data_IF_446708322673
#
_entry.id   IF_446708322673
#
_cell.length_a   1.000
_cell.length_b   1.000
_cell.length_c   1.000
_cell.angle_alpha   90.00
_cell.angle_beta   90.00
_cell.angle_gamma   90.00
#
_symmetry.space_group_name_H-M   'P 1'
#
loop_
_entity.id
_entity.type
_entity.pdbx_description
1 polymer ?
#
# COMPACT_ATOMS: atom_id res chain seq x y z
N UNK A 1 12.70 52.24 -14.00
CA UNK A 1 12.50 51.35 -12.68
C UNK A 1 14.04 51.03 -12.27
N UNK A 2 13.60 51.48 -10.62
CA UNK A 2 15.00 51.71 -9.85
C UNK A 2 15.96 50.11 -9.22
N UNK A 3 16.50 50.36 -8.92
CA UNK A 3 17.52 49.22 -8.76
C UNK A 3 16.85 48.20 -7.48
N UNK A 4 16.50 49.09 -6.66
CA UNK A 4 15.66 48.90 -5.42
C UNK A 4 14.02 47.63 -5.72
N UNK A 5 13.83 48.80 -6.35
CA UNK A 5 12.10 47.96 -7.20
C UNK A 5 12.61 46.99 -8.01
N UNK A 6 13.57 46.45 -8.83
CA UNK A 6 13.70 45.28 -9.11
C UNK A 6 14.64 43.85 -8.56
N UNK A 7 14.71 44.59 -7.16
CA UNK A 7 14.99 43.63 -6.14
C UNK A 7 14.28 43.02 -5.41
N UNK A 8 13.01 43.80 -5.06
CA UNK A 8 11.94 43.83 -4.46
C UNK A 8 11.22 42.85 -5.31
N UNK A 9 11.27 43.22 -6.69
CA UNK A 9 10.52 42.28 -7.72
C UNK A 9 10.85 40.67 -7.73
N UNK A 10 12.20 40.70 -7.30
CA UNK A 10 12.80 39.43 -7.61
C UNK A 10 12.73 38.63 -6.50
N UNK A 11 12.62 39.47 -5.27
CA UNK A 11 12.18 38.87 -3.73
C UNK A 11 10.79 38.27 -3.45
N UNK A 12 9.82 38.90 -4.14
CA UNK A 12 8.61 38.81 -4.03
C UNK A 12 8.47 37.36 -4.90
N UNK A 13 8.47 37.43 -5.84
CA UNK A 13 8.82 36.60 -7.10
C UNK A 13 9.12 35.30 -6.25
N UNK A 14 10.71 35.34 -5.67
CA UNK A 14 10.94 33.73 -5.17
C UNK A 14 10.36 33.53 -3.82
N UNK A 15 9.78 34.22 -3.04
CA UNK A 15 8.92 34.35 -2.12
C UNK A 15 7.96 33.47 -2.37
N UNK A 16 6.89 33.91 -3.62
CA UNK A 16 5.67 33.25 -3.72
C UNK A 16 6.41 32.03 -4.58
N UNK A 17 7.35 31.71 -5.28
CA UNK A 17 7.60 30.35 -6.11
C UNK A 17 8.20 29.33 -4.59
N UNK A 18 8.54 29.86 -3.61
CA UNK A 18 8.39 29.06 -2.50
C UNK A 18 7.42 28.74 -1.42
N UNK A 19 6.07 29.66 -1.55
CA UNK A 19 5.16 29.22 -0.69
C UNK A 19 4.21 28.22 -2.04
N UNK A 20 4.28 28.86 -3.20
CA UNK A 20 3.39 27.60 -4.03
C UNK A 20 4.13 26.01 -3.98
N UNK A 21 5.84 25.97 -4.35
CA UNK A 21 6.06 24.84 -3.65
C UNK A 21 5.63 23.70 -2.50
N UNK A 22 5.04 24.72 -1.61
CA UNK A 22 4.70 24.06 -0.18
C UNK A 22 3.27 23.31 -0.53
N UNK A 23 2.75 23.68 -1.54
CA UNK A 23 0.96 22.93 -1.87
C UNK A 23 0.97 21.97 -2.44
N UNK A 24 1.98 21.53 -2.97
CA UNK A 24 1.79 20.47 -4.36
C UNK A 24 2.48 18.96 -3.85
N UNK A 25 2.29 18.73 -2.57
CA UNK A 25 2.28 17.15 -2.04
C UNK A 25 1.14 16.40 -2.47
N UNK A 26 1.52 15.80 -3.61
CA UNK A 26 0.37 14.97 -4.21
C UNK A 26 0.00 14.21 -3.39
N UNK A 27 -0.99 13.42 -2.30
CA UNK A 27 -1.38 12.21 -1.41
C UNK A 27 -1.82 11.47 -2.09
N UNK A 28 -0.82 10.43 -2.50
CA UNK A 28 -1.09 9.41 -2.91
C UNK A 28 -2.29 8.44 -2.23
N UNK A 29 -2.78 8.89 -0.97
CA UNK A 29 -4.18 7.92 -0.30
C UNK A 29 -5.20 8.85 -0.64
N UNK A 30 -5.33 10.52 -0.92
CA UNK A 30 -6.32 10.87 -1.29
C UNK A 30 -6.29 10.48 -2.47
N UNK A 31 -5.59 10.32 -3.65
CA UNK A 31 -6.22 9.95 -5.13
C UNK A 31 -6.87 8.84 -4.93
N UNK A 32 -6.37 7.89 -3.96
CA UNK A 32 -7.50 6.56 -4.01
C UNK A 32 -8.34 6.87 -2.87
N UNK A 33 -8.64 8.10 -2.82
CA UNK A 33 -10.17 7.74 -1.74
C UNK A 33 -9.91 8.05 -0.35
N UNK A 34 -8.78 7.70 -0.17
CA UNK A 34 -8.45 7.42 1.86
C UNK A 34 -8.12 8.63 2.56
N UNK A 35 -8.03 8.63 3.89
CA UNK A 35 -7.58 9.98 4.70
C UNK A 35 -5.49 9.77 4.09
N UNK A 36 -5.19 11.40 4.05
CA UNK A 36 -4.12 11.87 3.97
C UNK A 36 -3.36 11.14 4.78
N UNK A 37 -1.86 10.97 3.87
CA UNK A 37 -1.14 10.33 4.87
C UNK A 37 -0.14 10.37 6.07
N UNK A 38 -0.15 9.10 7.25
CA UNK A 38 -0.23 9.91 8.32
C UNK A 38 -1.04 10.08 9.01
N UNK A 39 -2.49 10.32 8.67
CA UNK A 39 -3.58 10.32 9.65
C UNK A 39 -3.89 8.92 10.17
N UNK A 40 -3.91 7.97 9.73
CA UNK A 40 -4.22 6.68 10.19
C UNK A 40 -3.03 6.41 11.62
N UNK A 41 -3.19 5.84 12.32
CA UNK A 41 -2.67 5.25 13.55
C UNK A 41 -3.09 3.88 14.13
N UNK A 42 -2.10 2.80 14.07
CA UNK A 42 -2.71 1.53 14.16
C UNK A 42 -2.12 1.35 15.71
N UNK A 43 -1.92 2.03 16.48
CA UNK A 43 -1.72 2.23 17.94
C UNK A 43 -0.19 1.03 18.77
N UNK A 44 0.35 0.88 17.53
CA UNK A 44 1.61 -0.23 18.11
C UNK A 44 1.20 -1.44 17.30
N UNK A 45 -0.17 -1.86 16.96
CA UNK A 45 0.00 -3.13 16.53
C UNK A 45 0.46 -3.94 15.18
N UNK A 46 0.11 -5.33 15.71
CA UNK A 46 1.38 -5.52 14.45
C UNK A 46 0.56 -5.96 12.60
N UNK A 47 0.92 -5.80 11.68
CA UNK A 47 0.71 -6.45 10.42
C UNK A 47 1.73 -7.37 10.03
N UNK A 48 0.94 -8.55 9.69
CA UNK A 48 1.82 -9.35 9.02
C UNK A 48 1.33 -9.69 7.96
N UNK A 49 3.04 -9.81 7.17
CA UNK A 49 2.74 -9.87 5.47
C UNK A 49 3.48 -11.76 5.45
N UNK A 50 2.23 -12.32 5.25
CA UNK A 50 2.28 -13.74 4.58
C UNK A 50 2.68 -14.09 3.29
N UNK A 51 3.67 -14.77 3.52
CA UNK A 51 4.09 -15.13 2.08
C UNK A 51 5.13 -16.70 2.39
N UNK A 52 5.05 -17.72 0.99
CA UNK A 52 5.86 -18.18 0.65
C UNK A 52 7.47 -18.04 0.27
N UNK A 53 7.36 -16.85 0.44
CA UNK A 53 8.90 -16.02 0.08
C UNK A 53 9.25 -14.85 1.05
N UNK A 54 8.45 -14.81 2.55
CA UNK A 54 8.48 -13.93 3.42
C UNK A 54 9.75 -14.04 4.53
N UNK A 55 10.73 -14.87 4.09
CA UNK A 55 11.94 -15.23 4.79
C UNK A 55 13.45 -14.48 3.57
N UNK A 56 12.66 -13.93 2.89
CA UNK A 56 13.57 -13.21 2.09
C UNK A 56 13.56 -11.85 1.81
N UNK A 57 12.70 -11.64 2.30
CA UNK A 57 12.06 -10.26 2.40
C UNK A 57 12.36 -9.21 3.80
N UNK A 58 12.67 -9.71 4.06
CA UNK A 58 13.75 -8.45 5.41
C UNK A 58 15.12 -7.87 4.83
N UNK A 59 15.80 -9.26 3.94
CA UNK A 59 17.26 -8.68 3.30
C UNK A 59 16.84 -7.77 2.29
N UNK A 60 15.96 -8.11 1.34
CA UNK A 60 15.47 -7.21 0.27
C UNK A 60 15.55 -5.67 0.81
N UNK A 61 14.60 -5.46 1.72
CA UNK A 61 14.30 -4.11 2.48
C UNK A 61 15.37 -3.66 3.37
N UNK A 62 16.31 -3.90 3.58
CA UNK A 62 17.73 -3.86 3.74
C UNK A 62 19.13 -3.89 2.84
N UNK A 63 19.00 -4.58 2.23
CA UNK A 63 20.12 -4.65 0.83
C UNK A 63 19.84 -3.61 -0.63
N UNK A 64 18.57 -3.60 -0.71
CA UNK A 64 18.42 -3.57 -2.40
C UNK A 64 17.75 -1.69 -1.87
N UNK A 65 18.68 -0.59 -2.60
CA UNK A 65 18.85 1.01 -2.72
C UNK A 65 17.29 1.19 -3.05
N UNK A 66 16.61 0.81 -3.89
CA UNK A 66 15.13 1.43 -4.56
C UNK A 66 13.93 1.11 -3.11
N UNK A 67 14.25 0.26 -2.39
CA UNK A 67 12.94 -0.18 -1.34
C UNK A 67 13.75 0.11 0.17
N UNK A 68 15.10 0.53 0.46
CA UNK A 68 15.63 0.37 1.41
C UNK A 68 15.13 1.41 2.47
N UNK A 69 15.16 0.33 3.75
CA UNK A 69 14.47 1.50 4.73
C UNK A 69 13.04 1.71 4.88
N UNK A 70 11.95 0.97 3.67
CA UNK A 70 10.89 1.48 3.60
C UNK A 70 10.16 0.98 4.59
N UNK A 71 10.17 -0.06 5.20
CA UNK A 71 9.39 -0.83 6.08
C UNK A 71 9.51 -0.07 7.67
N UNK A 72 10.64 0.37 7.56
CA UNK A 72 11.29 1.02 8.83
C UNK A 72 10.29 2.75 8.91
N UNK A 73 9.96 3.39 7.85
CA UNK A 73 9.43 4.27 7.35
C UNK A 73 8.30 4.03 7.65
N UNK A 74 7.57 3.00 6.78
CA UNK A 74 5.63 2.69 7.74
C UNK A 74 5.98 2.18 9.13
N UNK A 75 6.62 1.38 9.44
CA UNK A 75 6.28 1.74 10.69
C UNK A 75 6.34 2.45 11.57
N UNK A 76 7.08 3.54 11.54
CA UNK A 76 7.11 4.98 11.98
C UNK A 76 5.80 6.15 11.65
N UNK A 77 5.14 5.63 10.26
CA UNK A 77 4.48 6.34 9.90
C UNK A 77 3.16 6.14 9.99
N UNK A 78 2.55 4.82 10.27
CA UNK A 78 1.35 4.66 10.73
C UNK A 78 1.61 3.85 12.01
N UNK A 79 2.39 4.36 12.94
CA UNK A 79 2.72 3.37 14.59
C UNK A 79 2.30 2.06 14.47
N UNK A 80 2.94 1.12 13.70
CA UNK A 80 2.65 0.08 13.57
C UNK A 80 3.86 -0.73 13.60
N UNK A 81 3.84 -2.29 14.24
CA UNK A 81 4.87 -3.33 13.78
C UNK A 81 4.45 -4.27 12.49
N UNK A 82 5.42 -4.54 11.64
CA UNK A 82 5.31 -5.06 10.41
C UNK A 82 6.32 -6.44 10.79
N UNK A 83 5.52 -6.93 9.95
CA UNK A 83 6.42 -9.06 10.53
C UNK A 83 6.21 -9.50 9.71
N UNK A 84 7.04 -10.49 9.29
CA UNK A 84 6.95 -11.48 7.85
C UNK A 84 6.78 -13.08 8.20
N UNK A 85 5.90 -13.46 8.03
CA UNK A 85 5.65 -14.76 8.01
C UNK A 85 6.15 -15.92 6.89
N UNK A 86 6.60 -16.45 7.06
CA UNK A 86 6.70 -17.65 6.22
C UNK A 86 6.07 -18.93 5.78
N UNK A 87 4.67 -19.14 5.17
CA UNK A 87 4.54 -20.92 4.81
C UNK A 87 4.70 -21.06 3.33
N UNK A 88 4.70 -22.20 2.98
CA UNK A 88 4.38 -23.19 1.67
C UNK A 88 3.04 -23.21 1.92
N UNK A 89 2.45 -23.58 3.02
CA UNK A 89 0.79 -23.86 2.85
C UNK A 89 0.48 -22.18 3.61
N UNK A 90 0.13 -22.04 2.07
CA UNK A 90 -0.54 -20.26 2.50
C UNK A 90 -2.46 -20.85 3.01
N UNK A 91 -3.07 -21.19 2.27
CA UNK A 91 -4.62 -21.22 2.44
C UNK A 91 -5.01 -21.91 4.06
N UNK A 92 -4.38 -22.85 4.75
CA UNK A 92 -4.51 -23.45 5.65
C UNK A 92 -4.28 -22.27 6.88
N UNK A 93 -2.78 -21.95 6.72
CA UNK A 93 -2.16 -20.79 7.66
C UNK A 93 -3.39 -19.72 7.71
N UNK A 94 -3.54 -19.02 6.40
CA UNK A 94 -4.63 -18.16 6.68
C UNK A 94 -5.81 -18.15 7.40
N UNK A 95 -6.47 -18.94 6.43
CA UNK A 95 -7.42 -19.55 7.24
C UNK A 95 -7.39 -19.90 8.72
N UNK A 96 -6.34 -20.80 9.20
CA UNK A 96 -6.35 -20.67 10.83
C UNK A 96 -6.48 -19.54 11.95
N UNK A 97 -5.64 -18.78 11.08
CA UNK A 97 -5.02 -17.28 11.97
C UNK A 97 -6.47 -16.81 11.43
N UNK A 98 -7.20 -16.51 10.30
CA UNK A 98 -8.41 -16.25 10.52
C UNK A 98 -9.64 -16.64 11.54
N UNK A 99 -9.76 -18.32 11.91
CA UNK A 99 -10.75 -18.45 12.58
C UNK A 99 -10.20 -18.20 14.25
N UNK A 100 -9.06 -17.68 14.25
CA UNK A 100 -8.40 -17.77 16.04
C UNK A 100 -8.34 -16.18 16.04
N UNK A 101 -8.65 -15.17 14.83
CA UNK A 101 -9.32 -13.87 15.17
C UNK A 101 -7.64 -13.55 15.13
N UNK A 102 -6.59 -14.24 14.89
CA UNK A 102 -5.65 -13.12 14.86
C UNK A 102 -4.81 -12.99 13.50
N UNK A 103 -6.28 -12.52 12.10
CA UNK A 103 -5.45 -12.16 10.99
C UNK A 103 -6.64 -10.87 11.08
N UNK A 104 -6.92 -10.18 12.00
CA UNK A 104 -7.42 -8.70 11.71
C UNK A 104 -6.12 -7.74 11.20
N UNK A 105 -5.08 -7.61 11.16
CA UNK A 105 -3.93 -7.00 10.03
C UNK A 105 -2.80 -7.52 9.41
N UNK A 106 -3.13 -8.75 8.96
CA UNK A 106 -2.40 -9.34 7.90
C UNK A 106 -2.86 -8.97 6.03
N UNK A 107 -1.70 -9.52 5.46
CA UNK A 107 -1.66 -9.24 3.96
C UNK A 107 -1.03 -10.74 4.13
N UNK A 108 -1.73 -11.15 2.90
CA UNK A 108 -1.99 -12.60 2.72
C UNK A 108 -1.32 -12.41 1.02
N UNK A 109 -0.13 -13.16 0.96
CA UNK A 109 0.61 -13.24 -0.49
C UNK A 109 0.36 -14.28 -1.37
N UNK A 110 -1.04 -14.84 -1.73
CA UNK A 110 -1.22 -15.64 -2.30
C UNK A 110 -1.08 -16.24 -4.16
N UNK A 111 -0.97 -17.12 -4.48
CA UNK A 111 -0.33 -17.46 -6.11
C UNK A 111 -1.99 -17.39 -6.58
N UNK A 112 -2.47 -17.06 -8.14
CA UNK A 112 -3.40 -17.62 -9.01
C UNK A 112 -3.16 -19.35 -9.04
N UNK A 113 -2.73 -20.20 -8.52
CA UNK A 113 -2.86 -21.23 -8.44
C UNK A 113 -2.54 -21.81 -7.29
N UNK A 114 -2.24 -21.20 -6.05
CA UNK A 114 -2.10 -21.29 -5.01
C UNK A 114 -2.80 -20.71 -4.31
N UNK A 115 -3.70 -21.17 -3.52
CA UNK A 115 -4.73 -20.42 -2.42
C UNK A 115 -5.76 -19.17 -2.91
N UNK A 116 -5.00 -18.82 -3.83
CA UNK A 116 -6.00 -17.28 -4.33
C UNK A 116 -7.89 -17.94 -4.47
N UNK A 117 -7.98 -18.51 -4.97
CA UNK A 117 -9.00 -19.01 -5.16
C UNK A 117 -9.84 -20.25 -3.81
N UNK A 118 -9.22 -20.74 -3.50
CA UNK A 118 -9.43 -21.66 -2.04
C UNK A 118 -9.96 -20.03 -1.50
N UNK A 119 -9.35 -19.10 -1.15
CA UNK A 119 -9.46 -17.86 0.05
C UNK A 119 -10.33 -17.13 -0.18
N UNK A 120 -11.13 -16.47 -1.92
CA UNK A 120 -11.67 -15.85 -2.51
C UNK A 120 -12.89 -16.77 -2.06
N UNK A 121 -13.14 -17.98 -3.15
CA UNK A 121 -14.30 -18.72 -3.03
C UNK A 121 -15.11 -19.10 -1.67
N UNK A 122 -14.04 -19.13 -0.42
CA UNK A 122 -14.35 -19.07 0.91
C UNK A 122 -14.92 -17.64 1.99
N UNK A 123 -14.71 -17.07 1.30
CA UNK A 123 -15.06 -15.11 1.56
C UNK A 123 -14.32 -14.50 2.52
N UNK A 124 -13.07 -15.50 2.63
CA UNK A 124 -12.00 -15.32 3.58
C UNK A 124 -10.74 -13.97 3.71
N UNK A 125 -10.74 -13.42 2.20
CA UNK A 125 -10.58 -11.95 2.09
C UNK A 125 -11.07 -10.72 1.97
N UNK A 126 -10.88 -9.64 1.97
CA UNK A 126 -11.89 -8.88 1.63
C UNK A 126 -11.33 -8.47 0.24
N UNK A 127 -12.89 -7.73 -0.47
CA UNK A 127 -12.99 -7.46 -1.65
C UNK A 127 -12.47 -6.27 -2.35
N UNK A 128 -10.87 -6.21 -2.64
CA UNK A 128 -10.76 -5.15 -3.09
C UNK A 128 -11.60 -3.75 -3.93
N UNK A 129 -11.96 -4.52 -4.57
CA UNK A 129 -12.81 -3.69 -5.74
C UNK A 129 -14.35 -3.16 -4.72
N UNK A 130 -14.51 -2.95 -3.18
CA UNK A 130 -15.48 -2.46 -2.57
C UNK A 130 -14.82 -1.23 -1.75
N UNK A 131 -13.10 -1.67 -1.68
CA UNK A 131 -12.68 -0.64 -0.45
C UNK A 131 -11.66 0.20 -1.97
N UNK A 132 -11.05 0.14 -3.02
CA UNK A 132 -10.74 1.08 -4.29
C UNK A 132 -11.65 1.57 -5.07
N UNK A 133 -10.99 2.49 -5.76
CA UNK A 133 -12.34 3.41 -6.51
C UNK A 133 -12.17 2.86 -7.92
N UNK A 134 -13.29 2.49 -8.78
CA UNK A 134 -12.40 1.94 -10.21
C UNK A 134 -11.58 2.69 -11.01
N UNK A 135 -11.57 4.61 -10.97
CA UNK A 135 -10.36 4.43 -11.31
C UNK A 135 -8.95 4.13 -10.86
N UNK A 136 -8.83 3.12 -9.64
CA UNK A 136 -7.51 2.71 -9.69
C UNK A 136 -7.26 1.59 -10.59
N UNK A 137 -8.18 0.74 -11.14
CA UNK A 137 -8.63 -0.20 -11.71
C UNK A 137 -8.18 0.22 -13.09
N UNK A 138 -8.86 1.10 -13.67
CA UNK A 138 -8.95 1.73 -14.73
C UNK A 138 -7.55 2.59 -15.27
N UNK A 139 -6.56 2.87 -13.99
CA UNK A 139 -5.38 3.31 -14.31
C UNK A 139 -4.21 2.25 -14.62
N UNK A 140 -4.30 1.13 -14.49
CA UNK A 140 -3.62 -0.23 -14.14
C UNK A 140 -2.83 -0.19 -15.82
N UNK A 141 -1.63 -0.55 -15.79
CA UNK A 141 -1.47 -1.05 -17.17
C UNK A 141 -1.75 -1.88 -17.61
N UNK A 142 -2.27 -2.15 -19.06
CA UNK A 142 -2.74 -2.90 -19.74
C UNK A 142 -2.97 -4.52 -19.36
N UNK A 143 -1.73 -4.83 -18.96
CA UNK A 143 -0.84 -6.12 -18.25
C UNK A 143 -1.74 -6.36 -17.31
N UNK A 144 -1.84 -5.94 -16.31
CA UNK A 144 -2.24 -5.70 -14.81
C UNK A 144 -3.98 -5.44 -14.93
N UNK A 145 -4.58 -5.07 -16.01
CA UNK A 145 -5.90 -4.93 -16.06
C UNK A 145 -6.49 -6.34 -16.63
N UNK A 146 -5.99 -6.54 -17.41
CA UNK A 146 -6.04 -8.26 -17.84
C UNK A 146 -5.86 -9.45 -17.21
N UNK A 147 -5.12 -8.79 -15.66
CA UNK A 147 -4.94 -10.10 -14.41
C UNK A 147 -6.25 -10.16 -13.63
N UNK A 148 -6.34 -8.58 -13.37
CA UNK A 148 -7.62 -8.43 -12.77
C UNK A 148 -8.56 -8.96 -13.08
N UNK A 149 -9.05 -8.77 -14.21
CA UNK A 149 -10.25 -9.42 -14.97
C UNK A 149 -10.10 -10.83 -14.75
N UNK A 150 -9.18 -11.28 -15.23
CA UNK A 150 -8.79 -12.55 -15.17
C UNK A 150 -8.90 -13.57 -13.91
N UNK A 151 -8.97 -13.07 -12.93
CA UNK A 151 -8.66 -13.20 -11.95
C UNK A 151 -10.38 -12.67 -10.65
N UNK A 152 -10.96 -11.58 -11.16
CA UNK A 152 -12.11 -11.50 -10.95
C UNK A 152 -13.18 -12.93 -10.97
N UNK A 153 -13.65 -12.74 -9.34
CA UNK A 153 -14.51 -13.17 -8.86
C UNK A 153 -15.80 -12.80 -8.84
N UNK A 154 -17.32 -13.57 -8.32
CA UNK A 154 -18.76 -13.21 -7.85
C UNK A 154 -18.18 -11.44 -8.35
N UNK A 155 -18.08 -10.99 -9.72
CA UNK A 155 -18.18 -9.55 -10.30
C UNK A 155 -16.66 -8.65 -9.93
N UNK A 156 -16.25 -8.85 -8.53
CA UNK A 156 -15.44 -7.89 -7.92
C UNK A 156 -13.68 -8.76 -8.20
N UNK A 157 -13.23 -7.32 -7.62
CA UNK A 157 -11.90 -7.61 -7.62
C UNK A 157 -11.22 -8.07 -6.18
N UNK A 158 -10.31 -8.81 -6.10
CA UNK A 158 -9.74 -9.02 -4.92
C UNK A 158 -8.43 -8.80 -4.67
N UNK A 159 -7.80 -8.79 -5.55
CA UNK A 159 -6.07 -8.10 -5.26
C UNK A 159 -5.67 -6.79 -5.31
#
# INVERSE_FOLDING_TARGET
MSKKLRLLTVLVVVVGLLVISSFASADVLTDLGFKPLGSYDFGGETVTIISWTSDRLPGYFESHVPVMNRIQEAEKYFNVKIEFLHTSDIPEVNFNRLLAGESTHDLWHAQNKIGYWELVAAGAVLPMGDILPAEYYDNLPSSLKAVEEALKYDGKYWG
#
